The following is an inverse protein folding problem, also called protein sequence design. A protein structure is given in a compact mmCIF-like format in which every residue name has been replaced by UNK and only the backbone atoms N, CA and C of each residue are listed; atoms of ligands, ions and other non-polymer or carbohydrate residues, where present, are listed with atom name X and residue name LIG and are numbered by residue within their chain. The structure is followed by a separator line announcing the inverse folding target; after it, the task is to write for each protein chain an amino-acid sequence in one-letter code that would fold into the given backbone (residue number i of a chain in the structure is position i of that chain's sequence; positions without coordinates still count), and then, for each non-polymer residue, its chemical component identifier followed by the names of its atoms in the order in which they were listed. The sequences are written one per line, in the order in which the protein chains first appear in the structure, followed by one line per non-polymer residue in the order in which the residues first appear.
data_IF_175098492373
#
_entry.id   IF_175098492373
#
_cell.length_a   1.000
_cell.length_b   1.000
_cell.length_c   1.000
_cell.angle_alpha   90.00
_cell.angle_beta   90.00
_cell.angle_gamma   90.00
#
_symmetry.space_group_name_H-M   'P 1'
#
loop_
_entity.id
_entity.type
_entity.pdbx_description
1 polymer ?
#
# COMPACT_ATOMS: atom_id res chain seq x y z
N UNK A 1 -27.52 -13.11 23.43
CA UNK A 1 -27.29 -12.33 22.53
C UNK A 1 -25.49 -12.20 22.40
N UNK A 2 -25.85 -12.35 20.99
CA UNK A 2 -24.00 -11.98 20.54
C UNK A 2 -23.45 -10.41 20.32
N UNK A 3 -22.66 -10.41 21.62
CA UNK A 3 -22.16 -9.28 21.29
C UNK A 3 -21.73 -8.90 20.24
N UNK A 4 -22.29 -8.13 19.47
CA UNK A 4 -21.71 -7.20 18.15
C UNK A 4 -20.38 -6.27 18.75
N UNK A 5 -19.13 -7.68 18.40
CA UNK A 5 -17.52 -7.13 18.52
C UNK A 5 -17.75 -5.01 17.88
N UNK A 6 -17.37 -4.51 18.74
CA UNK A 6 -17.11 -3.20 18.14
C UNK A 6 -16.06 -3.40 17.19
N UNK A 7 -15.89 -3.50 16.21
CA UNK A 7 -14.83 -2.90 15.15
C UNK A 7 -13.86 -2.08 16.03
N UNK A 8 -12.32 -2.57 15.85
CA UNK A 8 -11.42 -1.81 16.56
C UNK A 8 -10.88 -0.75 15.50
N UNK A 9 -10.32 0.19 15.88
CA UNK A 9 -9.78 1.63 14.47
C UNK A 9 -9.05 1.06 13.85
N UNK A 10 -8.01 0.43 14.47
CA UNK A 10 -7.31 -0.21 13.28
C UNK A 10 -7.81 -0.78 12.44
N UNK A 11 -8.81 -1.40 12.76
CA UNK A 11 -9.36 -2.66 11.35
C UNK A 11 -10.20 -1.81 10.28
N UNK A 12 -11.16 -0.65 10.96
CA UNK A 12 -11.48 0.20 10.27
C UNK A 12 -10.93 0.76 9.23
N UNK A 13 -9.55 1.44 9.64
CA UNK A 13 -8.48 1.77 8.63
C UNK A 13 -8.24 0.96 7.62
N UNK A 14 -7.81 -0.46 7.75
CA UNK A 14 -7.70 -1.01 6.89
C UNK A 14 -8.71 -1.27 6.05
N UNK A 15 -9.95 -1.73 6.20
CA UNK A 15 -11.23 -1.35 5.78
C UNK A 15 -11.26 -0.08 4.74
N UNK A 16 -11.18 0.94 4.98
CA UNK A 16 -11.45 2.04 4.27
C UNK A 16 -10.23 2.04 3.31
N UNK A 17 -8.60 1.55 3.87
CA UNK A 17 -7.83 1.33 2.41
C UNK A 17 -8.07 0.26 1.46
N UNK A 18 -8.99 -0.19 1.85
CA UNK A 18 -9.73 -1.65 1.43
C UNK A 18 -10.62 -0.63 -0.06
N UNK A 19 -11.46 -0.42 0.60
CA UNK A 19 -12.59 0.41 -0.01
C UNK A 19 -11.66 1.36 -1.28
N UNK A 20 -10.86 1.84 -0.98
CA UNK A 20 -10.37 3.21 -1.77
C UNK A 20 -9.19 1.98 -2.83
N UNK A 21 -8.92 1.24 -2.19
CA UNK A 21 -7.83 0.83 -3.14
C UNK A 21 -8.79 0.05 -4.44
N UNK A 22 -10.07 -0.50 -3.63
CA UNK A 22 -10.88 -0.96 -4.62
C UNK A 22 -11.31 -0.53 -5.56
N UNK A 23 -12.04 1.08 -5.30
CA UNK A 23 -12.08 2.06 -6.14
C UNK A 23 -11.22 2.62 -7.14
N UNK A 24 -9.88 2.72 -6.56
CA UNK A 24 -8.71 2.90 -7.75
C UNK A 24 -8.31 1.75 -8.77
N UNK A 25 -9.04 0.64 -8.04
CA UNK A 25 -8.52 -0.90 -9.03
C UNK A 25 -9.58 -0.66 -9.93
N UNK A 26 -10.93 -0.44 -9.85
CA UNK A 26 -11.69 -0.01 -10.97
C UNK A 26 -11.92 1.02 -12.01
N UNK A 27 -11.09 2.05 -11.06
CA UNK A 27 -11.03 2.95 -12.18
C UNK A 27 -10.07 3.10 -13.32
N UNK A 28 -8.70 2.32 -12.94
CA UNK A 28 -7.16 1.52 -13.76
C UNK A 28 -8.31 0.50 -14.36
N UNK A 29 -9.39 -0.46 -13.98
CA UNK A 29 -9.21 -1.30 -15.34
C UNK A 29 -10.29 -0.14 -16.46
N UNK A 30 -10.89 0.32 -15.72
CA UNK A 30 -11.59 1.66 -16.77
C UNK A 30 -10.57 2.06 -17.97
N UNK A 31 -9.39 2.53 -17.23
CA UNK A 31 -8.23 2.88 -18.19
C UNK A 31 -8.13 1.75 -19.32
N UNK A 32 -7.88 0.73 -18.67
CA UNK A 32 -7.63 -0.14 -19.71
C UNK A 32 -8.22 -0.89 -20.51
N UNK A 33 -9.99 -0.84 -20.36
CA UNK A 33 -10.92 -1.37 -21.15
C UNK A 33 -11.31 -0.02 -21.96
N UNK A 34 -10.85 1.44 -21.71
CA UNK A 34 -11.11 2.35 -23.10
C UNK A 34 -9.84 2.13 -24.01
N UNK A 35 -8.70 2.53 -23.33
CA UNK A 35 -7.03 2.20 -24.06
C UNK A 35 -7.59 0.83 -25.17
N UNK A 36 -8.00 -0.28 -24.66
CA UNK A 36 -8.38 -1.54 -25.38
C UNK A 36 -9.49 -0.92 -26.45
N UNK A 37 -10.61 -0.54 -25.90
CA UNK A 37 -11.50 -0.14 -27.20
C UNK A 37 -10.81 0.93 -28.15
N UNK A 38 -10.16 1.57 -27.97
CA UNK A 38 -9.06 2.89 -29.05
C UNK A 38 -7.86 1.77 -29.87
N UNK A 39 -7.61 1.20 -29.09
CA UNK A 39 -6.79 0.14 -30.01
C UNK A 39 -7.54 -0.83 -30.86
N UNK A 40 -8.43 -1.55 -30.57
CA UNK A 40 -9.25 -2.32 -31.37
C UNK A 40 -9.70 -1.79 -32.81
N UNK A 41 -10.24 -0.82 -32.12
CA UNK A 41 -10.73 0.22 -33.21
C UNK A 41 -10.58 0.79 -34.46
N UNK A 42 -9.23 1.48 -33.81
CA UNK A 42 -8.14 2.20 -34.53
C UNK A 42 -7.21 1.11 -35.44
N UNK A 43 -6.95 0.10 -35.08
CA UNK A 43 -6.36 -1.11 -35.85
C UNK A 43 -6.63 -1.92 -36.91
N UNK A 44 -8.47 -1.94 -36.39
CA UNK A 44 -8.89 -2.47 -38.06
C UNK A 44 -9.29 -1.19 -38.47
N UNK A 45 -8.81 -0.13 -38.53
CA UNK A 45 -9.70 0.84 -39.63
C UNK A 45 -8.12 1.17 -40.54
N UNK A 46 -7.44 1.33 -39.52
CA UNK A 46 -5.77 1.50 -39.88
C UNK A 46 -4.82 0.06 -41.21
N UNK A 47 -5.60 -1.30 -41.40
CA UNK A 47 -5.01 -2.16 -41.36
C UNK A 47 -3.93 -2.47 -41.01
N UNK A 48 -3.72 -1.74 -39.60
CA UNK A 48 -2.33 -2.20 -38.44
C UNK A 48 -2.93 -4.24 -37.99
N UNK A 49 -4.53 -3.82 -37.62
CA UNK A 49 -4.66 -5.44 -37.55
C UNK A 49 -3.94 -6.08 -36.23
N UNK A 50 -3.29 -5.82 -35.69
CA UNK A 50 -3.16 -5.86 -33.95
C UNK A 50 -2.18 -5.39 -32.47
N UNK A 51 -3.57 -5.61 -31.95
CA UNK A 51 -3.19 -4.86 -30.51
C UNK A 51 -1.89 -5.80 -29.45
N UNK A 52 -0.66 -6.15 -30.32
CA UNK A 52 0.65 -6.61 -29.80
C UNK A 52 1.50 -5.73 -29.81
N UNK A 53 1.47 -4.41 -30.80
CA UNK A 53 2.13 -3.70 -31.20
C UNK A 53 1.96 -2.28 -29.95
N UNK A 54 1.12 -2.38 -29.37
CA UNK A 54 0.77 -1.25 -28.40
C UNK A 54 1.25 -1.69 -27.08
N UNK A 55 2.80 -0.87 -26.84
CA UNK A 55 2.71 -1.07 -25.49
C UNK A 55 2.13 -0.29 -24.36
N UNK A 56 1.45 -0.88 -23.41
CA UNK A 56 0.84 -0.35 -22.19
C UNK A 56 1.55 0.89 -21.63
N UNK A 57 0.93 2.01 -21.26
CA UNK A 57 2.00 2.60 -20.14
C UNK A 57 2.80 2.16 -19.02
N UNK A 58 4.06 1.58 -19.13
CA UNK A 58 4.63 1.23 -17.47
C UNK A 58 4.08 1.81 -16.87
N UNK A 59 4.32 2.67 -16.33
CA UNK A 59 3.30 3.66 -14.81
C UNK A 59 2.06 2.80 -14.78
N UNK A 60 0.92 2.74 -16.00
CA UNK A 60 -0.52 1.98 -15.80
C UNK A 60 0.14 0.54 -14.49
N UNK A 61 1.16 -0.06 -14.58
CA UNK A 61 0.92 -1.69 -14.32
C UNK A 61 1.80 -0.86 -13.01
N UNK A 62 2.74 -0.12 -12.22
CA UNK A 62 3.19 0.19 -11.55
C UNK A 62 1.94 0.72 -10.32
N UNK A 63 1.30 0.97 -11.50
CA UNK A 63 0.02 1.60 -10.49
C UNK A 63 -1.07 0.43 -10.05
N UNK A 64 -1.30 -0.45 -10.91
CA UNK A 64 -2.58 -1.45 -10.77
C UNK A 64 -1.84 -3.22 -9.77
N UNK A 65 -0.64 -3.15 -9.65
CA UNK A 65 -0.35 -3.95 -8.78
C UNK A 65 -0.51 -3.61 -7.40
N UNK A 66 0.05 -2.50 -6.80
CA UNK A 66 0.10 -1.96 -5.41
C UNK A 66 -1.44 -1.63 -5.37
N UNK A 67 -2.23 -1.42 -6.46
CA UNK A 67 -3.73 -1.31 -5.80
C UNK A 67 -4.46 -2.64 -5.56
N UNK A 68 -4.38 -3.55 -6.20
CA UNK A 68 -5.24 -4.49 -5.92
C UNK A 68 -4.32 -5.06 -4.97
N UNK A 69 -2.83 -5.47 -4.55
CA UNK A 69 -2.57 -5.76 -3.36
C UNK A 69 -2.98 -5.34 -2.00
N UNK A 70 -3.27 -3.83 -2.10
CA UNK A 70 -3.35 -2.75 -1.37
C UNK A 70 -5.09 -3.69 -0.61
N UNK A 71 -6.29 -3.71 -2.01
CA UNK A 71 -7.42 -4.38 -1.61
C UNK A 71 -7.30 -5.33 -1.20
N UNK A 72 -6.20 -6.33 -1.23
CA UNK A 72 -6.29 -7.82 -0.51
C UNK A 72 -5.50 -7.65 0.60
N UNK A 73 -4.75 -6.73 1.22
CA UNK A 73 -3.96 -6.65 2.26
C UNK A 73 -5.04 -5.97 3.25
N UNK A 74 -5.67 -5.08 2.81
CA UNK A 74 -6.55 -4.22 3.71
C UNK A 74 -7.54 -4.64 3.97
N UNK A 75 -8.17 -6.04 3.39
CA UNK A 75 -9.43 -6.88 3.30
C UNK A 75 -8.76 -7.70 4.59
N UNK A 76 -7.60 -8.29 4.35
CA UNK A 76 -7.23 -9.54 5.12
C UNK A 76 -7.28 -8.82 6.70
N UNK A 77 -6.86 -7.61 7.23
CA UNK A 77 -6.47 -7.16 8.15
C UNK A 77 -7.71 -6.50 8.77
N UNK A 78 -8.40 -5.92 7.67
CA UNK A 78 -9.62 -5.41 8.16
C UNK A 78 -10.75 -6.27 8.59
N UNK A 79 -10.44 -7.41 9.16
CA UNK A 79 -11.10 -8.92 8.58
C UNK A 79 -10.55 -9.90 10.17
N UNK A 80 -8.97 -9.50 9.97
CA UNK A 80 -8.08 -10.32 11.25
C UNK A 80 -8.90 -9.82 12.57
N UNK A 81 -9.73 -10.88 13.58
CA UNK A 81 -10.26 -10.49 14.83
C UNK A 81 -9.02 -9.85 15.58
N UNK A 82 -7.60 -10.36 15.75
CA UNK A 82 -6.59 -10.07 16.43
C UNK A 82 -6.55 -8.63 17.29
N UNK A 83 -6.75 -7.38 17.02
CA UNK A 83 -6.99 -6.44 17.60
C UNK A 83 -8.01 -6.32 18.44
N UNK A 84 -8.94 -6.78 18.39
CA UNK A 84 -9.78 -6.93 19.47
C UNK A 84 -9.60 -7.83 20.57
N UNK A 85 -8.44 -8.20 20.96
CA UNK A 85 -8.02 -8.47 22.34
C UNK A 85 -7.12 -7.51 22.85
N UNK A 86 -7.26 -7.59 24.40
CA UNK A 86 -6.97 -6.15 24.76
C UNK A 86 -5.15 -6.21 25.29
N UNK A 87 -4.36 -7.61 24.94
CA UNK A 87 -3.51 -7.74 24.67
C UNK A 87 -2.55 -7.37 24.23
N UNK A 88 -3.35 -7.23 22.44
CA UNK A 88 -2.74 -7.55 21.26
C UNK A 88 -1.65 -6.35 20.98
N UNK A 89 -1.00 -6.87 20.71
CA UNK A 89 0.27 -5.81 20.37
C UNK A 89 0.71 -6.24 18.78
N UNK A 90 0.94 -5.49 17.34
CA UNK A 90 1.64 -6.19 16.42
C UNK A 90 2.73 -6.46 16.39
N UNK A 91 3.81 -7.00 15.65
CA UNK A 91 4.38 -7.87 15.11
C UNK A 91 5.71 -6.77 14.66
N UNK A 92 6.59 -7.17 15.26
CA UNK A 92 7.93 -5.86 14.29
C UNK A 92 7.63 -6.39 12.52
N UNK A 93 7.23 -8.01 11.79
CA UNK A 93 7.28 -8.07 10.65
C UNK A 93 6.13 -7.61 9.83
N UNK A 94 5.08 -7.83 11.48
CA UNK A 94 3.74 -7.12 10.73
C UNK A 94 3.96 -5.61 10.69
N UNK A 95 4.28 -4.54 11.04
CA UNK A 95 4.90 -3.50 11.00
C UNK A 95 5.68 -2.71 9.96
N UNK A 96 6.50 -3.92 9.52
CA UNK A 96 7.55 -3.84 8.06
C UNK A 96 6.75 -3.87 7.38
N UNK A 97 5.68 -4.92 7.01
CA UNK A 97 4.87 -5.38 5.91
C UNK A 97 3.75 -4.27 5.70
N UNK A 98 3.27 -3.62 6.75
CA UNK A 98 2.53 -2.35 6.64
C UNK A 98 3.19 -1.22 5.98
N UNK A 99 4.97 -1.04 6.39
CA UNK A 99 5.13 -0.49 6.06
C UNK A 99 5.96 -0.31 4.25
N UNK A 100 6.09 -1.56 4.44
CA UNK A 100 6.17 -1.88 2.61
C UNK A 100 5.15 -1.99 1.50
N UNK A 101 3.82 -1.87 2.15
CA UNK A 101 2.85 -1.94 1.06
C UNK A 101 2.69 -0.07 1.04
N UNK A 102 2.69 0.75 2.19
CA UNK A 102 2.98 2.21 2.07
C UNK A 102 3.64 2.77 0.87
N UNK A 103 4.54 1.98 1.36
CA UNK A 103 6.06 2.75 0.26
C UNK A 103 6.12 2.46 -1.20
N UNK A 104 5.29 1.19 -1.25
CA UNK A 104 5.10 0.66 -2.57
C UNK A 104 3.85 1.53 -3.36
N UNK A 105 2.81 1.79 -2.55
CA UNK A 105 1.42 2.75 -3.11
C UNK A 105 1.98 4.18 -3.17
N UNK A 106 3.36 4.61 -2.51
CA UNK A 106 3.81 5.88 -2.31
C UNK A 106 4.40 6.20 -3.81
N UNK A 107 5.21 4.61 -3.74
CA UNK A 107 6.52 5.13 -5.56
C UNK A 107 5.03 4.83 -6.75
N UNK A 108 3.80 4.03 -6.14
CA UNK A 108 2.94 3.96 -7.63
C UNK A 108 2.26 5.40 -7.43
N UNK A 109 2.18 5.86 -6.73
CA UNK A 109 1.28 7.64 -7.05
C UNK A 109 2.39 8.64 -7.30
N UNK A 110 3.59 8.39 -7.20
CA UNK A 110 4.75 9.14 -8.14
C UNK A 110 5.23 8.54 -9.11
N UNK A 111 5.33 7.21 -9.57
CA UNK A 111 5.82 7.16 -10.80
C UNK A 111 4.74 8.30 -12.32
N UNK A 112 3.52 8.10 -12.25
CA UNK A 112 2.91 8.99 -13.15
C UNK A 112 2.98 10.36 -13.59
N UNK A 113 4.07 11.39 -12.35
CA UNK A 113 3.90 12.25 -12.37
C UNK A 113 5.50 12.47 -12.46
N UNK A 114 6.38 11.60 -12.88
CA UNK A 114 7.94 11.81 -12.92
C UNK A 114 8.26 11.90 -14.64
N UNK A 115 8.96 12.88 -15.41
CA UNK A 115 8.78 13.31 -16.33
C UNK A 115 9.67 12.08 -16.85
N UNK A 116 9.59 11.22 -17.93
CA UNK A 116 10.54 10.11 -18.81
C UNK A 116 10.35 9.25 -17.99
N UNK A 117 9.86 8.84 -17.06
CA UNK A 117 9.25 7.53 -16.27
C UNK A 117 8.42 6.16 -17.64
N UNK A 118 7.47 7.04 -18.09
CA UNK A 118 7.27 5.88 -19.30
C UNK A 118 7.95 6.75 -20.83
N UNK A 119 8.17 5.66 -21.85
CA UNK A 119 9.04 5.74 -22.51
C UNK A 119 8.20 5.76 -24.07
N UNK A 120 6.48 5.84 -23.77
CA UNK A 120 5.81 6.49 -24.42
C UNK A 120 5.11 7.87 -24.42
N UNK A 121 6.12 8.74 -23.02
CA UNK A 121 5.39 9.86 -22.86
C UNK A 121 6.56 10.99 -22.49
N UNK A 122 7.49 10.25 -22.60
CA UNK A 122 9.08 11.06 -22.94
C UNK A 122 9.51 12.06 -23.82
N UNK A 123 9.80 13.59 -23.58
CA UNK A 123 10.04 13.66 -22.24
C UNK A 123 8.98 14.17 -21.55
N UNK A 124 7.66 13.78 -21.26
CA UNK A 124 6.64 14.39 -20.46
C UNK A 124 6.42 13.27 -19.40
N UNK A 125 5.34 13.32 -18.41
CA UNK A 125 5.15 12.98 -17.37
C UNK A 125 3.62 12.05 -17.87
N UNK A 126 3.65 11.02 -17.40
CA UNK A 126 2.73 10.03 -17.76
C UNK A 126 1.04 10.69 -17.59
N UNK A 127 1.08 11.48 -16.72
CA UNK A 127 -0.08 12.45 -16.45
C UNK A 127 -0.92 13.65 -17.30
N UNK A 128 0.42 13.86 -17.86
CA UNK A 128 -0.02 14.65 -19.24
C UNK A 128 -0.63 14.19 -20.16
N UNK A 129 -1.29 12.61 -20.39
CA UNK A 129 -1.95 11.80 -21.49
C UNK A 129 -1.21 12.21 -22.55
N UNK A 130 -0.28 12.34 -23.12
CA UNK A 130 0.78 13.05 -24.08
C UNK A 130 0.93 11.29 -24.62
N UNK A 131 0.79 10.10 -23.90
CA UNK A 131 0.65 8.74 -24.64
C UNK A 131 -0.76 9.04 -25.37
N UNK A 132 -1.46 9.54 -25.69
CA UNK A 132 -2.73 9.77 -26.61
C UNK A 132 -2.43 9.62 -28.05
N UNK A 133 -1.44 10.46 -28.13
CA UNK A 133 -0.71 10.80 -29.15
C UNK A 133 0.41 9.62 -29.78
N UNK A 134 0.86 8.61 -28.90
CA UNK A 134 1.94 8.07 -29.59
C UNK A 134 1.26 6.79 -30.48
N UNK A 135 0.33 6.56 -30.87
CA UNK A 135 0.11 5.97 -31.90
C UNK A 135 -0.33 6.92 -33.03
N UNK A 136 -0.60 7.70 -32.91
CA UNK A 136 -0.96 9.46 -34.27
C UNK A 136 -2.39 9.35 -34.51
N UNK A 137 -2.86 8.10 -34.23
CA UNK A 137 -4.13 8.02 -35.14
C UNK A 137 -5.69 9.03 -34.10
N UNK A 138 -5.15 9.46 -33.02
CA UNK A 138 -6.12 10.33 -32.23
C UNK A 138 -5.89 11.87 -32.69
N UNK A 139 -4.97 11.63 -33.68
CA UNK A 139 -4.82 12.72 -34.47
C UNK A 139 -4.71 12.60 -35.78
N UNK A 140 -4.75 11.37 -36.59
CA UNK A 140 -5.42 11.23 -38.18
C UNK A 140 -7.00 11.04 -37.79
N UNK A 141 -7.71 10.55 -36.74
CA UNK A 141 -8.99 10.31 -36.74
C UNK A 141 -9.58 11.52 -36.15
N UNK A 142 -9.35 12.80 -35.97
CA UNK A 142 -9.36 13.72 -34.77
C UNK A 142 -11.36 14.26 -35.00
N UNK A 143 -12.12 13.57 -35.35
CA UNK A 143 -13.51 13.79 -35.47
C UNK A 143 -13.99 12.53 -34.98
N UNK A 144 -14.42 13.03 -33.60
CA UNK A 144 -15.41 12.07 -32.61
C UNK A 144 -16.89 11.68 -33.49
N UNK A 145 -17.27 12.52 -34.03
CA UNK A 145 -18.85 12.17 -34.95
C UNK A 145 -18.63 10.97 -35.69
N UNK A 146 -17.03 10.70 -36.72
CA UNK A 146 -16.86 10.00 -37.70
C UNK A 146 -16.47 8.62 -36.89
N UNK A 147 -16.15 9.04 -35.81
CA UNK A 147 -14.90 8.11 -35.64
C UNK A 147 -14.85 8.08 -33.77
N UNK A 148 -15.91 7.25 -33.42
CA UNK A 148 -16.41 8.13 -31.53
C UNK A 148 -15.87 6.95 -30.99
N UNK A 149 -14.67 6.24 -31.33
CA UNK A 149 -13.99 5.26 -30.84
C UNK A 149 -12.88 5.95 -30.33
N UNK A 150 -12.68 7.29 -30.75
CA UNK A 150 -11.65 8.52 -30.37
C UNK A 150 -11.76 8.84 -28.79
N UNK A 151 -13.41 9.35 -28.64
CA UNK A 151 -13.37 9.80 -27.03
C UNK A 151 -13.23 9.01 -26.36
N UNK A 152 -12.67 7.34 -26.58
CA UNK A 152 -12.46 6.80 -25.15
C UNK A 152 -11.02 6.87 -25.06
N UNK A 153 -10.16 7.34 -26.11
CA UNK A 153 -8.96 7.68 -25.13
C UNK A 153 -8.14 9.19 -24.26
N UNK A 154 -9.80 9.90 -24.67
CA UNK A 154 -9.97 10.54 -23.88
C UNK A 154 -10.42 10.03 -22.41
N UNK A 155 -11.39 9.80 -22.23
CA UNK A 155 -12.11 8.81 -21.60
C UNK A 155 -11.02 8.16 -20.28
N UNK A 156 -9.97 7.46 -21.07
CA UNK A 156 -8.89 6.80 -20.26
C UNK A 156 -8.08 7.62 -20.36
N UNK A 157 -7.92 8.96 -20.50
CA UNK A 157 -6.72 9.98 -19.73
C UNK A 157 -7.83 10.78 -18.57
N UNK A 158 -8.57 10.83 -18.88
CA UNK A 158 -9.56 11.40 -17.88
C UNK A 158 -9.52 10.15 -16.62
N UNK A 159 -10.11 9.20 -16.66
CA UNK A 159 -9.80 7.85 -15.53
C UNK A 159 -8.29 7.98 -15.54
N UNK A 160 -7.30 8.35 -16.10
CA UNK A 160 -5.79 7.97 -15.52
C UNK A 160 -5.17 9.00 -14.39
N UNK A 161 -6.00 10.29 -15.31
CA UNK A 161 -5.71 11.01 -14.09
C UNK A 161 -6.48 10.94 -12.37
N UNK A 162 -7.77 10.62 -13.05
CA UNK A 162 -8.56 10.44 -11.58
C UNK A 162 -8.11 9.03 -10.51
N UNK A 163 -7.19 8.42 -11.05
CA UNK A 163 -6.40 7.09 -10.49
C UNK A 163 -5.55 7.32 -9.82
N UNK A 164 -4.54 8.10 -10.41
CA UNK A 164 -3.11 9.47 -9.75
C UNK A 164 -3.97 9.75 -8.39
N UNK A 165 -4.90 10.63 -8.83
CA UNK A 165 -5.48 11.70 -7.84
C UNK A 165 -5.74 10.46 -6.08
N UNK A 166 -6.36 9.43 -6.63
CA UNK A 166 -7.00 7.99 -5.48
C UNK A 166 -5.70 7.64 -5.41
N UNK A 167 -5.00 7.38 -5.97
CA UNK A 167 -3.10 6.57 -5.49
C UNK A 167 -2.80 7.07 -4.41
N UNK A 168 -2.68 8.93 -4.33
CA UNK A 168 -2.08 9.49 -3.32
C UNK A 168 -3.30 9.71 -2.00
N UNK A 169 -4.94 9.75 -2.29
CA UNK A 169 -5.32 9.36 -0.83
C UNK A 169 -5.36 8.20 -0.53
N UNK A 170 -4.99 6.87 -0.93
CA UNK A 170 -4.63 5.32 -0.99
C UNK A 170 -3.10 5.73 -0.08
N UNK A 171 -2.03 6.48 -0.48
CA UNK A 171 -0.63 6.88 0.47
C UNK A 171 -1.08 7.14 1.59
N UNK A 172 -1.79 8.20 1.93
CA UNK A 172 -1.81 8.88 2.77
C UNK A 172 -2.87 7.85 4.24
N UNK A 173 -3.43 6.92 3.70
CA UNK A 173 -4.54 6.11 4.46
C UNK A 173 -3.38 5.08 4.72
N UNK A 174 -2.58 4.43 4.14
CA UNK A 174 -1.39 3.83 4.79
C UNK A 174 -0.28 3.98 4.98
N UNK A 175 0.09 5.16 4.81
CA UNK A 175 1.07 5.77 5.47
C UNK A 175 0.82 6.40 6.79
N UNK A 176 -0.65 6.83 7.46
CA UNK A 176 -1.18 7.11 8.63
C UNK A 176 -1.47 5.71 9.32
N UNK A 177 -1.62 4.36 8.26
CA UNK A 177 -1.37 2.94 9.51
C UNK A 177 -0.22 2.73 10.00
N UNK A 178 0.76 2.56 8.73
CA UNK A 178 2.64 2.48 9.47
C UNK A 178 2.84 3.15 10.51
N UNK A 179 2.30 4.77 10.74
CA UNK A 179 2.24 5.37 11.62
C UNK A 179 1.81 4.75 13.07
N UNK A 180 0.69 4.41 13.30
CA UNK A 180 0.08 3.42 14.07
C UNK A 180 0.80 2.51 14.46
N UNK A 181 1.20 1.23 13.58
CA UNK A 181 1.74 0.24 13.81
C UNK A 181 3.24 0.33 14.16
N UNK A 182 3.94 1.04 14.09
CA UNK A 182 5.27 1.56 14.67
C UNK A 182 5.22 1.70 15.86
N UNK A 183 4.35 2.96 15.88
CA UNK A 183 4.02 3.40 17.45
C UNK A 183 3.58 2.39 18.60
N UNK A 184 3.11 1.50 17.94
CA UNK A 184 2.40 0.62 19.06
C UNK A 184 3.51 -0.60 19.01
N UNK A 185 3.89 -0.92 17.78
CA UNK A 185 5.47 -1.59 18.56
C UNK A 185 6.41 -0.94 18.99
N UNK A 186 7.01 0.43 19.05
CA UNK A 186 7.88 0.63 19.81
C UNK A 186 7.40 0.73 21.44
N UNK A 187 6.40 1.19 21.55
CA UNK A 187 5.64 1.06 23.43
C UNK A 187 5.24 -0.17 23.56
N UNK A 188 5.23 -1.25 22.77
CA UNK A 188 5.25 -2.67 23.30
C UNK A 188 6.22 -3.00 24.06
N UNK A 189 7.80 -2.63 22.79
CA UNK A 189 9.13 -2.75 23.60
C UNK A 189 9.62 -2.10 24.77
N UNK A 190 8.78 -1.01 24.77
CA UNK A 190 9.31 -0.17 26.09
C UNK A 190 8.42 -1.16 27.37
N UNK A 191 7.25 -1.43 26.89
CA UNK A 191 6.26 -1.63 28.17
C UNK A 191 7.15 -3.56 28.85
N UNK A 192 7.84 -3.82 27.75
CA UNK A 192 8.37 -4.97 28.47
C UNK A 192 9.88 -5.55 28.36
N UNK A 193 10.41 -4.26 28.16
CA UNK A 193 11.70 -3.50 28.56
C UNK A 193 12.12 -3.15 29.57
N UNK A 194 11.15 -2.46 30.17
CA UNK A 194 10.82 -2.06 31.53
C UNK A 194 10.96 -3.21 32.52
N UNK A 195 10.08 -4.37 31.79
CA UNK A 195 10.16 -5.80 33.09
C UNK A 195 11.40 -6.29 32.80
N UNK A 196 12.56 -6.40 31.93
CA UNK A 196 13.51 -6.82 32.11
C UNK A 196 14.36 -5.98 32.86
N UNK A 197 14.70 -4.61 33.14
CA UNK A 197 15.36 -4.39 33.68
C UNK A 197 14.92 -4.47 35.40
N UNK A 198 13.77 -4.25 35.72
CA UNK A 198 12.91 -4.81 36.93
C UNK A 198 13.69 -6.22 37.54
N UNK A 199 13.73 -7.17 35.99
CA UNK A 199 13.39 -8.87 36.67
C UNK A 199 15.13 -8.65 36.77
N UNK A 200 16.07 -7.97 36.12
CA UNK A 200 17.36 -8.71 36.10
C UNK A 200 17.60 -7.41 37.27
N UNK A 201 17.29 -6.33 37.39
CA UNK A 201 17.64 -6.22 39.15
C UNK A 201 17.43 -6.92 40.40
N UNK A 202 15.70 -7.40 40.51
CA UNK A 202 15.42 -8.26 41.15
C UNK A 202 16.03 -9.91 41.31
N UNK A 203 16.54 -10.63 40.02
CA UNK A 203 17.32 -11.51 39.88
C UNK A 203 19.01 -10.92 40.50
N UNK A 204 19.77 -9.58 39.98
CA UNK A 204 20.86 -9.72 40.83
C UNK A 204 20.78 -9.58 42.45
N UNK A 205 19.66 -9.31 42.71
CA UNK A 205 19.27 -8.67 44.54
C UNK A 205 19.54 -10.21 45.07
N UNK A 206 18.47 -11.34 44.58
CA UNK A 206 18.69 -12.69 44.56
C UNK A 206 19.87 -13.12 44.94
N UNK A 207 20.56 -12.97 43.90
CA UNK A 207 21.78 -13.52 43.46
C UNK A 207 22.85 -13.09 45.00
N UNK A 208 23.31 -11.42 45.00
CA UNK A 208 23.46 -11.10 46.10
C UNK A 208 23.45 -11.17 47.39
N UNK A 209 21.78 -11.52 47.63
CA UNK A 209 21.87 -12.35 49.19
C UNK A 209 22.02 -13.88 49.24
N UNK A 210 21.82 -14.36 48.42
CA UNK A 210 22.91 -15.63 48.23
C UNK A 210 24.01 -16.00 48.73
N UNK A 211 24.83 -15.13 47.99
CA UNK A 211 26.23 -15.22 48.00
C UNK A 211 26.62 -14.54 49.51
N UNK A 212 25.85 -13.73 49.86
CA UNK A 212 25.55 -12.64 51.46
C UNK A 212 25.36 -13.48 52.40
N UNK A 213 24.48 -15.25 51.73
CA UNK A 213 24.45 -15.79 53.12
C UNK A 213 24.98 -17.03 53.16
N UNK A 214 25.70 -17.19 52.07
CA UNK A 214 26.45 -18.36 51.85
C UNK A 214 28.16 -18.09 52.22
N UNK A 215 28.31 -16.90 52.35
CA UNK A 215 30.24 -16.03 52.37
C UNK A 215 30.26 -15.57 54.02
N UNK A 216 29.23 -16.12 54.72
CA UNK A 216 29.53 -15.97 56.44
C UNK A 216 29.56 -17.51 57.13
N UNK A 217 30.91 -17.56 57.49
CA UNK A 217 31.55 -18.73 58.12
C UNK A 217 31.09 -18.66 59.51
N UNK A 218 30.46 -19.45 60.30
CA UNK A 218 29.89 -19.97 61.62
C UNK A 218 31.60 -19.56 62.32
N UNK A 219 31.28 -18.66 62.61
CA UNK A 219 32.64 -18.37 64.07
C UNK A 219 32.97 -19.91 64.77
N UNK A 220 33.67 -20.56 64.75
CA UNK A 220 33.60 -21.94 65.94
C UNK A 220 34.04 -20.75 67.04
N UNK A 221 33.22 -20.81 67.79
CA UNK A 221 34.08 -20.30 69.59
C UNK A 221 34.95 -21.43 70.18
N UNK A 222 35.97 -20.83 70.46
CA UNK A 222 37.27 -21.09 71.08
C UNK A 222 36.98 -21.57 72.29
N UNK A 223 37.22 -22.99 73.03
CA UNK A 223 37.44 -23.41 74.18
C UNK A 223 38.77 -23.73 74.46
#
# INVERSE_FOLDING_TARGET
MKVLSKLHYIQYLHLWNCVIGLVLTCVLIGVAANIKYYVSSGAEISGFGNFNVFVYPATFVYMFIPAVTSVIYGLLLGLDPSPKYSRWAPSKTLSGSIACVACAILLASLWPVVPGADVMTAPDAAISCTWKNYMSWYVIYANPEAFPWVDAIDAACSCFTASVGLSWVLTIGWACQTFIYIRKTILARRYHGGGDAASKSTTLRHQLLLILTVALPLSPNVA
#
